data_IF_645758128617
#
_entry.id   IF_645758128617
#
_cell.length_a   1.000
_cell.length_b   1.000
_cell.length_c   1.000
_cell.angle_alpha   90.00
_cell.angle_beta   90.00
_cell.angle_gamma   90.00
#
_symmetry.space_group_name_H-M   'P 1'
#
loop_
_entity.id
_entity.type
_entity.pdbx_description
1 polymer ?
#
# COMPACT_ATOMS: atom_id res chain seq x y z
N UNK A 1 4.88 84.34 -29.01
CA UNK A 1 5.94 83.88 -28.42
C UNK A 1 5.92 83.04 -27.13
N UNK A 2 6.49 82.25 -26.90
CA UNK A 2 7.31 81.28 -26.08
C UNK A 2 6.52 80.73 -24.87
N UNK A 3 6.22 79.73 -25.31
CA UNK A 3 6.88 78.14 -24.40
C UNK A 3 6.30 78.49 -22.49
N UNK A 4 5.79 77.42 -22.34
CA UNK A 4 6.44 75.86 -22.13
C UNK A 4 6.39 75.62 -20.49
N UNK A 5 5.78 75.09 -20.17
CA UNK A 5 5.96 74.47 -18.09
C UNK A 5 6.33 74.26 -17.27
N UNK A 6 6.20 73.53 -16.22
CA UNK A 6 6.49 73.05 -15.10
C UNK A 6 6.51 73.88 -13.76
N UNK A 7 6.02 73.36 -12.79
CA UNK A 7 6.05 71.60 -11.62
C UNK A 7 4.93 71.49 -10.96
N UNK A 8 4.37 70.52 -10.98
CA UNK A 8 4.06 69.71 -9.29
C UNK A 8 3.54 70.64 -8.24
N UNK A 9 2.68 70.21 -7.49
CA UNK A 9 2.43 69.22 -6.49
C UNK A 9 0.78 68.74 -6.30
N UNK A 10 0.68 67.37 -6.67
CA UNK A 10 -0.51 66.76 -5.73
C UNK A 10 0.07 65.45 -5.14
N UNK A 11 -0.10 65.76 -3.58
CA UNK A 11 0.10 64.69 -3.13
C UNK A 11 -0.58 63.35 -2.84
N UNK A 12 -0.33 62.22 -3.42
CA UNK A 12 -0.73 60.89 -2.94
C UNK A 12 -1.12 60.07 -1.64
N UNK A 13 -2.24 59.82 -2.09
CA UNK A 13 -2.72 58.40 -1.21
C UNK A 13 -3.65 57.35 -1.83
N UNK A 14 -3.20 56.76 -3.24
CA UNK A 14 -3.86 55.74 -3.69
C UNK A 14 -3.62 54.32 -2.54
N UNK A 15 -5.11 54.19 -1.65
CA UNK A 15 -5.35 53.03 -1.27
C UNK A 15 -5.53 52.11 -1.82
N UNK A 16 -3.83 51.13 -2.05
CA UNK A 16 -4.35 50.44 -2.72
C UNK A 16 -4.68 49.08 -1.34
N UNK A 17 -5.78 48.78 -2.02
CA UNK A 17 -6.94 47.64 -1.39
C UNK A 17 -6.05 46.10 -2.37
N UNK A 18 -5.23 45.51 -1.28
CA UNK A 18 -4.98 44.41 -1.74
C UNK A 18 -6.26 43.44 -1.36
N UNK A 19 -7.01 43.26 -2.39
CA UNK A 19 -7.60 41.90 -2.37
C UNK A 19 -6.93 40.75 -2.16
N UNK A 20 -6.94 40.40 -0.69
CA UNK A 20 -6.47 38.92 -0.30
C UNK A 20 -7.27 37.98 -1.20
N UNK A 21 -6.49 37.12 -1.98
CA UNK A 21 -7.24 36.64 -2.98
C UNK A 21 -7.18 34.96 -1.71
N UNK A 22 -8.06 34.47 -1.68
CA UNK A 22 -8.03 33.17 -0.72
C UNK A 22 -6.34 32.35 -1.42
N UNK A 23 -5.73 32.33 -0.69
CA UNK A 23 -4.27 31.36 -0.92
C UNK A 23 -5.17 30.06 -1.82
N UNK A 24 -4.61 29.93 -3.20
CA UNK A 24 -4.70 28.21 -3.33
C UNK A 24 -4.45 27.26 -2.44
N UNK A 25 -4.97 26.59 -1.61
CA UNK A 25 -4.50 25.62 -1.02
C UNK A 25 -3.69 24.96 -1.41
N UNK A 26 -2.41 25.07 -1.60
CA UNK A 26 -1.39 24.35 -1.80
C UNK A 26 -1.21 22.45 -1.25
N UNK A 27 -2.46 21.54 -2.25
CA UNK A 27 -2.38 20.37 -1.96
C UNK A 27 -1.38 20.06 -1.40
N UNK A 28 -1.21 19.52 -0.27
CA UNK A 28 0.28 18.66 0.34
C UNK A 28 0.46 17.76 -0.77
N UNK A 29 1.37 17.37 -1.45
CA UNK A 29 2.12 16.47 -2.43
C UNK A 29 1.56 15.64 -1.33
N UNK A 30 1.20 14.53 -2.01
CA UNK A 30 1.61 12.68 -1.51
C UNK A 30 3.17 12.46 -1.57
N UNK A 31 3.56 12.41 -0.73
CA UNK A 31 4.82 11.47 -0.27
C UNK A 31 5.00 9.61 -0.13
N UNK A 32 6.27 9.58 0.11
CA UNK A 32 6.32 7.85 0.35
C UNK A 32 5.54 7.79 2.04
N UNK A 33 5.77 8.26 2.45
CA UNK A 33 4.86 8.50 4.14
C UNK A 33 3.28 7.79 3.94
N UNK A 34 2.87 8.33 3.10
CA UNK A 34 1.12 8.11 2.83
C UNK A 34 1.55 7.11 1.98
N UNK A 35 2.28 6.52 1.23
CA UNK A 35 2.55 4.87 0.90
C UNK A 35 2.45 4.29 1.89
N UNK A 36 3.50 4.35 2.77
CA UNK A 36 3.64 3.58 4.43
C UNK A 36 2.58 4.11 5.23
N UNK A 37 1.86 5.40 5.21
CA UNK A 37 0.96 4.83 6.08
C UNK A 37 -0.48 3.99 5.40
N UNK A 38 -0.57 3.77 4.11
CA UNK A 38 -1.52 2.39 3.43
C UNK A 38 -1.01 1.30 4.23
N UNK A 39 0.18 1.04 3.75
CA UNK A 39 0.82 -0.53 4.06
C UNK A 39 1.20 -0.56 5.34
N UNK A 40 1.09 0.42 6.43
CA UNK A 40 0.72 0.01 7.74
C UNK A 40 -0.54 -0.18 8.33
N UNK A 41 -1.47 0.74 7.61
CA UNK A 41 -3.17 0.35 7.69
C UNK A 41 -3.21 -1.09 7.42
N UNK A 42 -2.61 -1.99 6.37
CA UNK A 42 -3.08 -2.91 5.82
C UNK A 42 -2.14 -4.44 6.97
N UNK A 43 -0.95 -3.86 7.54
CA UNK A 43 -0.17 -4.18 8.47
C UNK A 43 -0.87 -4.57 9.43
N UNK A 44 -1.68 -3.48 10.00
CA UNK A 44 -1.97 -3.62 11.54
C UNK A 44 -3.75 -4.19 11.58
N UNK A 45 -4.17 -4.62 10.08
CA UNK A 45 -5.10 -5.33 9.60
C UNK A 45 -5.06 -6.81 9.73
N UNK A 46 -4.25 -6.61 8.92
CA UNK A 46 -3.43 -8.27 8.73
C UNK A 46 -2.71 -9.08 10.23
N UNK A 47 -2.17 -8.32 10.90
CA UNK A 47 -1.44 -8.13 11.81
C UNK A 47 -2.94 -8.61 13.14
N UNK A 48 -4.10 -8.11 12.78
CA UNK A 48 -5.41 -8.72 13.75
C UNK A 48 -5.97 -10.06 13.17
N UNK A 49 -5.67 -10.18 11.50
CA UNK A 49 -6.38 -11.00 11.20
C UNK A 49 -5.40 -12.32 11.11
N UNK A 50 -4.61 -12.69 11.45
CA UNK A 50 -3.46 -13.24 10.85
C UNK A 50 -3.20 -14.31 12.25
N UNK A 51 -3.40 -13.73 13.49
CA UNK A 51 -2.99 -14.41 14.69
C UNK A 51 -4.63 -14.92 15.35
N UNK A 52 -5.55 -14.46 14.64
CA UNK A 52 -6.98 -15.33 14.67
C UNK A 52 -7.22 -16.79 14.05
N UNK A 53 -6.59 -16.74 13.04
CA UNK A 53 -6.68 -17.77 11.55
C UNK A 53 -5.73 -18.55 12.52
N UNK A 54 -4.29 -18.34 12.86
CA UNK A 54 -3.32 -19.00 13.35
C UNK A 54 -3.56 -19.85 14.65
N UNK A 55 -4.13 -18.91 15.72
CA UNK A 55 -5.22 -19.51 16.89
C UNK A 55 -6.07 -20.82 16.97
N UNK A 56 -6.95 -20.56 15.47
CA UNK A 56 -7.55 -21.58 15.43
C UNK A 56 -7.71 -22.45 14.77
N UNK A 57 -6.15 -22.61 14.01
CA UNK A 57 -5.43 -23.66 13.64
C UNK A 57 -4.81 -24.61 14.42
N UNK A 58 -4.21 -23.47 15.25
CA UNK A 58 -2.86 -24.21 16.62
C UNK A 58 -4.14 -24.77 17.29
N UNK A 59 -5.29 -24.30 17.53
CA UNK A 59 -5.96 -24.85 18.98
C UNK A 59 -6.95 -26.77 18.38
N UNK A 60 -6.74 -26.46 16.95
CA UNK A 60 -7.77 -28.23 16.07
C UNK A 60 -9.10 -27.44 16.09
N UNK A 61 -9.49 -26.16 16.47
CA UNK A 61 -11.08 -25.61 16.00
C UNK A 61 -11.23 -24.87 14.61
N UNK A 62 -10.48 -25.13 14.03
CA UNK A 62 -10.22 -24.45 12.88
C UNK A 62 -11.29 -24.92 11.92
N UNK A 63 -12.53 -24.66 11.31
CA UNK A 63 -13.49 -24.89 10.63
C UNK A 63 -14.09 -24.31 9.64
N UNK A 64 -14.93 -24.93 8.20
CA UNK A 64 -14.86 -23.50 6.99
C UNK A 64 -15.90 -22.58 7.44
N UNK A 65 -16.67 -22.65 8.57
CA UNK A 65 -17.20 -21.25 8.73
C UNK A 65 -16.82 -20.50 9.91
N UNK A 66 -15.56 -21.02 10.46
CA UNK A 66 -15.01 -20.40 11.55
C UNK A 66 -13.34 -19.44 11.07
N UNK A 67 -12.92 -19.84 9.62
CA UNK A 67 -12.07 -19.53 8.71
C UNK A 67 -12.20 -18.97 7.92
N UNK A 68 -13.15 -18.99 7.03
CA UNK A 68 -13.87 -18.48 5.90
C UNK A 68 -14.05 -16.55 6.05
N UNK A 69 -14.73 -16.60 6.94
CA UNK A 69 -14.73 -15.03 7.30
C UNK A 69 -12.92 -14.43 7.90
N UNK A 70 -12.69 -15.05 7.96
CA UNK A 70 -11.10 -14.12 8.42
C UNK A 70 -10.40 -14.33 7.20
N UNK A 71 -10.21 -15.32 5.61
CA UNK A 71 -10.30 -15.30 4.38
C UNK A 71 -10.29 -14.14 3.62
N UNK A 72 -11.97 -14.18 3.86
CA UNK A 72 -12.29 -12.54 3.33
C UNK A 72 -12.24 -11.60 3.36
N UNK A 73 -11.84 -11.63 4.87
CA UNK A 73 -11.34 -10.49 5.55
C UNK A 73 -10.08 -10.12 5.22
N UNK A 74 -9.05 -10.98 5.31
CA UNK A 74 -7.97 -10.63 4.60
C UNK A 74 -7.89 -10.60 3.03
N UNK A 75 -8.42 -11.16 2.62
CA UNK A 75 -8.83 -10.48 1.16
C UNK A 75 -9.19 -9.17 0.62
N UNK A 76 -10.35 -8.66 1.72
CA UNK A 76 -11.00 -7.61 1.44
C UNK A 76 -10.23 -6.17 2.06
N UNK A 77 -9.18 -6.44 2.76
CA UNK A 77 -7.86 -5.64 3.35
C UNK A 77 -6.83 -5.54 2.12
N UNK A 78 -6.15 -6.66 1.11
CA UNK A 78 -5.66 -6.07 0.20
C UNK A 78 -6.52 -5.56 -0.78
N UNK A 79 -7.82 -5.78 -0.72
CA UNK A 79 -8.37 -5.13 -1.75
C UNK A 79 -8.24 -3.76 -1.60
N UNK A 80 -8.73 -3.24 -0.34
CA UNK A 80 -8.81 -2.03 0.16
C UNK A 80 -7.55 -0.98 0.20
N UNK A 81 -6.22 -2.02 0.68
CA UNK A 81 -4.98 -1.58 0.25
C UNK A 81 -4.26 -1.09 -1.01
N UNK A 82 -4.60 -1.60 -1.95
CA UNK A 82 -5.11 -1.71 -3.11
C UNK A 82 -5.52 -0.53 -4.24
N UNK A 83 -6.43 -0.62 -3.61
CA UNK A 83 -7.61 1.10 -4.08
C UNK A 83 -7.08 1.92 -3.37
N UNK A 84 -6.53 1.99 -2.04
CA UNK A 84 -5.74 3.33 -1.01
C UNK A 84 -4.51 3.46 -2.43
N UNK A 85 -3.53 2.56 -2.68
CA UNK A 85 -2.40 2.62 -3.44
C UNK A 85 -2.80 3.34 -4.60
N UNK A 86 -3.97 3.04 -5.54
CA UNK A 86 -4.61 3.57 -6.84
C UNK A 86 -4.74 5.22 -6.58
N UNK A 87 -5.27 5.27 -5.49
CA UNK A 87 -5.14 6.36 -5.06
C UNK A 87 -4.21 7.66 -4.78
N UNK A 88 -3.22 7.08 -4.88
CA UNK A 88 -1.67 7.57 -4.97
C UNK A 88 -1.03 7.58 -6.08
N UNK A 89 -1.80 7.40 -6.56
CA UNK A 89 -0.77 6.83 -7.91
C UNK A 89 -0.70 7.95 -8.76
N UNK A 90 0.35 8.73 -9.21
CA UNK A 90 1.21 9.87 -10.03
C UNK A 90 1.30 10.91 -9.10
N UNK A 91 0.99 10.30 -8.21
CA UNK A 91 0.87 11.85 -7.32
C UNK A 91 1.86 12.00 -6.19
N UNK A 92 3.04 10.73 -5.75
CA UNK A 92 3.88 10.70 -4.93
C UNK A 92 5.17 10.94 -5.22
N UNK A 93 5.54 12.08 -4.43
CA UNK A 93 7.48 12.24 -4.50
C UNK A 93 8.16 10.95 -4.12
N UNK A 94 8.40 10.48 -4.58
CA UNK A 94 9.89 9.59 -4.22
C UNK A 94 11.11 9.67 -3.96
N UNK A 95 11.18 11.07 -3.57
CA UNK A 95 12.07 12.06 -2.78
C UNK A 95 11.76 12.61 -1.41
N UNK A 96 11.08 12.51 -0.71
CA UNK A 96 10.64 12.47 0.18
C UNK A 96 9.62 11.99 0.89
N UNK A 97 9.36 11.90 2.22
CA UNK A 97 8.68 11.22 3.38
C UNK A 97 8.86 9.82 3.72
N UNK A 98 10.26 9.42 3.28
CA UNK A 98 10.12 8.07 3.58
C UNK A 98 11.35 7.20 2.61
N UNK A 99 11.68 6.53 2.22
CA UNK A 99 12.36 5.54 1.55
C UNK A 99 11.85 4.22 0.82
N UNK A 100 12.26 3.61 -0.38
CA UNK A 100 11.49 3.23 -0.93
C UNK A 100 12.32 1.10 -0.37
N UNK A 101 12.77 1.35 0.08
CA UNK A 101 13.33 0.52 1.58
C UNK A 101 12.38 0.39 2.45
N UNK A 102 12.13 0.92 2.92
CA UNK A 102 11.27 0.95 4.15
C UNK A 102 10.29 0.30 3.36
N UNK A 103 9.42 0.98 2.63
CA UNK A 103 8.21 0.63 1.72
C UNK A 103 8.28 -1.19 1.54
N UNK A 104 9.19 -1.34 1.16
CA UNK A 104 9.48 -2.70 0.44
C UNK A 104 10.04 -3.84 1.63
N UNK A 105 10.21 -3.12 2.86
CA UNK A 105 10.93 -4.34 3.59
C UNK A 105 9.26 -4.00 4.26
N UNK A 106 7.92 -3.45 4.82
CA UNK A 106 6.99 -3.35 5.49
C UNK A 106 5.75 -4.51 4.56
N UNK A 107 6.18 -4.27 3.24
CA UNK A 107 5.66 -4.90 1.91
C UNK A 107 5.81 -6.46 1.94
N UNK A 108 6.91 -6.75 2.31
CA UNK A 108 7.61 -8.05 2.23
C UNK A 108 7.56 -8.62 3.20
N UNK A 109 6.95 -8.26 5.08
CA UNK A 109 7.11 -8.56 6.31
C UNK A 109 5.78 -9.13 5.80
N UNK A 110 4.60 -8.07 5.54
CA UNK A 110 3.02 -8.56 5.70
C UNK A 110 3.27 -9.78 4.64
N UNK A 111 3.78 -9.85 3.22
CA UNK A 111 3.59 -11.24 1.82
C UNK A 111 4.37 -12.41 3.02
N UNK A 112 5.11 -12.12 3.78
CA UNK A 112 5.78 -13.39 4.84
C UNK A 112 5.05 -13.94 5.90
N UNK A 113 4.41 -13.14 6.49
CA UNK A 113 3.16 -13.06 7.50
C UNK A 113 2.41 -13.75 6.78
N UNK A 114 1.74 -13.58 5.84
CA UNK A 114 0.78 -14.38 5.46
C UNK A 114 0.86 -15.86 4.70
N UNK A 115 1.96 -15.50 4.01
CA UNK A 115 2.74 -17.42 3.62
C UNK A 115 3.01 -17.89 4.69
N UNK A 116 3.36 -17.50 6.16
CA UNK A 116 3.72 -18.60 7.13
C UNK A 116 2.81 -18.54 7.54
N UNK A 117 1.14 -17.71 7.64
CA UNK A 117 -0.15 -18.61 8.34
C UNK A 117 -0.58 -19.45 7.56
N UNK A 118 -1.32 -19.11 5.99
CA UNK A 118 -1.41 -19.96 5.36
C UNK A 118 -1.00 -21.42 4.89
N UNK A 119 0.64 -21.29 5.30
CA UNK A 119 1.24 -22.76 5.25
C UNK A 119 0.95 -23.17 6.98
N UNK A 120 1.19 -22.78 7.86
CA UNK A 120 0.91 -23.35 8.72
C UNK A 120 -1.01 -24.35 8.80
N UNK A 121 -1.91 -23.37 7.69
CA UNK A 121 -3.19 -23.65 7.53
C UNK A 121 -3.22 -25.12 6.84
N UNK A 122 -2.47 -25.06 5.93
CA UNK A 122 -2.32 -25.94 4.97
C UNK A 122 -1.43 -27.05 5.51
N UNK A 123 -0.33 -27.00 6.07
CA UNK A 123 0.31 -28.54 6.93
C UNK A 123 -0.45 -28.98 7.96
N UNK A 124 -1.27 -28.12 8.92
CA UNK A 124 -1.99 -28.68 9.40
C UNK A 124 -3.66 -29.28 9.43
N UNK A 125 -4.24 -27.93 8.56
CA UNK A 125 -5.36 -28.28 7.97
C UNK A 125 -5.52 -28.80 6.70
N UNK A 126 -5.41 -29.59 6.13
CA UNK A 126 -5.06 -29.37 4.51
C UNK A 126 -6.48 -29.33 3.60
N UNK A 127 -7.52 -30.41 4.82
CA UNK A 127 -9.14 -29.74 4.63
C UNK A 127 -9.55 -28.33 3.97
N UNK A 128 -9.10 -27.77 4.87
CA UNK A 128 -9.10 -26.36 4.71
C UNK A 128 -8.74 -25.64 3.68
N UNK A 129 -7.49 -25.86 3.16
CA UNK A 129 -6.39 -25.33 1.92
C UNK A 129 -7.17 -24.96 0.96
N UNK A 130 -8.35 -26.01 -0.05
CA UNK A 130 -8.95 -25.62 -0.74
C UNK A 130 -10.00 -23.98 -0.88
N UNK A 131 -10.09 -23.61 0.19
CA UNK A 131 -10.56 -22.28 0.90
C UNK A 131 -9.93 -21.36 0.49
N UNK A 132 -8.90 -21.06 0.87
CA UNK A 132 -7.71 -19.69 0.31
C UNK A 132 -7.55 -19.85 -0.98
N UNK A 133 -7.84 -20.27 -2.22
CA UNK A 133 -7.71 -19.77 -3.85
C UNK A 133 -9.69 -19.42 -4.21
N UNK A 134 -11.05 -19.40 -3.57
CA UNK A 134 -12.08 -19.44 -3.47
C UNK A 134 -12.17 -17.92 -2.97
N UNK A 135 -11.33 -17.51 -2.24
CA UNK A 135 -10.84 -15.68 -1.71
C UNK A 135 -10.58 -15.17 -2.95
N UNK A 136 -10.05 -16.15 -3.78
CA UNK A 136 -8.74 -14.71 -5.09
C UNK A 136 -7.57 -14.25 -3.97
N UNK A 137 -7.29 -14.48 -3.22
CA UNK A 137 -6.04 -13.88 -2.14
C UNK A 137 -4.88 -13.95 -3.23
N UNK A 138 -4.81 -15.04 -3.98
CA UNK A 138 -3.14 -15.00 -4.88
C UNK A 138 -3.55 -13.63 -5.93
N UNK A 139 -4.55 -13.55 -6.04
CA UNK A 139 -4.91 -11.93 -6.94
C UNK A 139 -5.18 -10.79 -6.33
N UNK A 140 -5.10 -11.01 -5.43
CA UNK A 140 -5.65 -9.93 -4.09
C UNK A 140 -4.28 -9.04 -3.89
N UNK A 141 -3.43 -10.04 -3.71
CA UNK A 141 -1.91 -9.89 -3.24
C UNK A 141 -1.04 -9.05 -4.50
N UNK A 142 -1.12 -10.32 -6.07
CA UNK A 142 -0.81 -9.86 -6.96
C UNK A 142 -1.27 -8.30 -7.33
N UNK A 143 -2.62 -7.82 -7.00
CA UNK A 143 -2.44 -6.29 -7.41
C UNK A 143 -2.39 -5.39 -6.48
N UNK A 144 -2.03 -5.83 -5.40
CA UNK A 144 -1.03 -5.33 -4.34
C UNK A 144 0.41 -4.79 -4.89
N UNK A 145 0.82 -6.02 -5.15
CA UNK A 145 2.25 -5.55 -5.60
C UNK A 145 2.23 -4.65 -6.94
N UNK A 146 1.44 -4.70 -7.76
CA UNK A 146 1.08 -4.10 -9.09
C UNK A 146 0.77 -2.81 -8.42
N UNK A 147 -0.31 -2.56 -7.95
CA UNK A 147 -0.42 -0.92 -7.01
C UNK A 147 0.56 -0.31 -6.65
N UNK A 148 1.52 -0.98 -5.92
CA UNK A 148 2.65 -0.16 -5.40
C UNK A 148 4.22 -0.09 -6.16
N UNK A 149 3.99 -0.95 -7.53
CA UNK A 149 5.01 -0.36 -8.56
C UNK A 149 4.84 0.61 -9.35
N UNK A 150 2.93 0.73 -9.57
CA UNK A 150 2.92 1.99 -10.04
C UNK A 150 2.77 3.18 -9.69
N UNK A 151 3.23 3.70 -8.00
CA UNK A 151 2.95 4.32 -7.23
C UNK A 151 5.01 4.84 -6.89
N UNK A 152 5.71 3.45 -6.51
CA UNK A 152 6.71 3.62 -6.70
C UNK A 152 7.79 3.12 -7.74
N UNK A 153 8.42 3.58 -8.32
CA UNK A 153 8.64 2.83 -9.73
C UNK A 153 10.37 2.13 -8.94
N UNK A 154 10.16 0.38 -8.57
CA UNK A 154 11.60 0.07 -8.11
C UNK A 154 11.45 -0.40 -6.99
N UNK A 155 10.16 -0.04 -6.38
CA UNK A 155 10.15 -1.10 -4.46
C UNK A 155 9.62 -2.44 -5.25
N UNK A 156 8.86 -2.81 -6.56
CA UNK A 156 9.01 -4.24 -6.75
C UNK A 156 10.33 -5.13 -6.47
N UNK A 157 11.37 -4.48 -7.09
CA UNK A 157 12.70 -5.20 -7.36
C UNK A 157 12.99 -5.72 -5.53
N UNK A 158 12.86 -4.84 -5.03
CA UNK A 158 13.78 -4.80 -3.17
C UNK A 158 12.58 -5.89 -2.58
N UNK A 159 11.40 -6.17 -3.11
CA UNK A 159 10.19 -6.73 -2.93
C UNK A 159 10.34 -7.84 -3.14
N UNK A 160 10.89 -8.40 -4.35
CA UNK A 160 11.34 -9.06 -4.94
C UNK A 160 12.86 -10.12 -4.15
N UNK A 161 13.90 -9.28 -3.91
CA UNK A 161 14.54 -9.95 -3.06
C UNK A 161 14.81 -9.86 -2.03
N UNK A 162 13.79 -9.47 -1.33
CA UNK A 162 13.73 -9.89 0.16
C UNK A 162 12.37 -11.01 -0.10
N UNK A 163 11.72 -11.11 -0.69
CA UNK A 163 10.52 -12.27 -0.34
C UNK A 163 11.32 -13.70 -1.54
N UNK A 164 12.55 -13.46 -1.94
CA UNK A 164 13.12 -14.75 -2.09
C UNK A 164 13.59 -15.89 -1.14
N UNK A 165 13.50 -15.54 -0.39
CA UNK A 165 13.72 -16.46 0.91
C UNK A 165 12.58 -17.37 1.10
N UNK A 166 11.55 -16.59 0.86
CA UNK A 166 9.95 -17.00 1.10
C UNK A 166 9.43 -17.55 -0.05
N UNK A 167 10.05 -17.47 -1.36
CA UNK A 167 9.70 -17.86 -2.87
C UNK A 167 9.20 -19.27 -2.96
N UNK A 168 9.60 -19.70 -2.24
CA UNK A 168 9.58 -21.40 -2.24
C UNK A 168 8.23 -21.74 -1.07
N UNK A 169 7.79 -20.79 -0.05
CA UNK A 169 6.69 -21.04 0.41
C UNK A 169 5.22 -20.40 -0.15
N UNK A 170 5.46 -19.09 -1.12
CA UNK A 170 4.89 -18.73 -1.89
C UNK A 170 4.05 -19.29 -2.91
N UNK A 171 5.40 -20.06 -3.75
CA UNK A 171 4.89 -21.26 -4.65
C UNK A 171 4.59 -22.59 -4.28
N UNK A 172 4.37 -23.01 -2.61
CA UNK A 172 4.09 -23.90 -1.92
C UNK A 172 2.90 -23.91 -1.96
N UNK A 173 2.47 -22.27 -1.75
CA UNK A 173 0.67 -22.36 -1.57
C UNK A 173 -0.20 -21.94 -2.83
N UNK A 174 1.32 -22.26 -4.33
CA UNK A 174 -0.07 -21.89 -5.06
C UNK A 174 -0.04 -20.50 -5.82
N UNK A 175 0.93 -19.38 -4.92
CA UNK A 175 0.72 -18.07 -5.44
C UNK A 175 1.97 -18.17 -6.82
N UNK A 176 1.19 -18.38 -8.17
CA UNK A 176 1.55 -18.59 -8.91
C UNK A 176 1.66 -17.23 -9.69
N UNK A 177 1.00 -16.39 -9.62
CA UNK A 177 1.04 -14.96 -9.85
C UNK A 177 2.34 -14.13 -9.23
N UNK A 178 2.38 -14.58 -8.00
CA UNK A 178 3.06 -13.42 -7.16
C UNK A 178 4.75 -14.18 -7.63
N UNK A 179 5.11 -15.38 -7.60
CA UNK A 179 5.91 -15.72 -7.76
C UNK A 179 6.09 -15.58 -9.19
N UNK A 180 5.93 -15.34 -10.46
CA UNK A 180 5.78 -14.81 -11.58
C UNK A 180 5.97 -13.20 -11.42
N UNK A 181 5.31 -12.73 -11.11
CA UNK A 181 5.53 -11.24 -10.78
C UNK A 181 6.68 -10.98 -10.14
N UNK A 182 7.15 -11.45 -9.11
CA UNK A 182 8.28 -10.99 -8.91
C UNK A 182 9.91 -11.77 -9.12
N UNK A 183 9.77 -13.11 -10.04
CA UNK A 183 10.51 -13.73 -10.88
C UNK A 183 11.59 -14.62 -9.79
N UNK A 184 10.68 -15.26 -9.01
CA UNK A 184 11.13 -16.11 -7.94
C UNK A 184 11.20 -17.59 -8.28
N UNK A 185 11.36 -18.08 -9.49
CA UNK A 185 11.32 -18.87 -9.81
C UNK A 185 12.71 -19.51 -10.84
#
# INVERSE_FOLDING_TARGET
MFFTRVLLSVFAVGAISAVARPAETVQKREDVSDVLAVIGTLKSTTGSILPQLDALVNSDDATEENVSPLLEQLAGAFDTGTVSLQGLQGKVDPSSGGTEEEVAEEVATVYTDVATSLDNLKTKKPHLYPLVPKFGLDLALFKLLLGLQLVLAGVLKLVAVLLKAVGVLLHGLGFTLLVVLLGLL
#
